data_IF_368401734244
#
_entry.id   IF_368401734244
#
_cell.length_a   1.000
_cell.length_b   1.000
_cell.length_c   1.000
_cell.angle_alpha   90.00
_cell.angle_beta   90.00
_cell.angle_gamma   90.00
#
_symmetry.space_group_name_H-M   'P 1'
#
loop_
_entity.id
_entity.type
_entity.pdbx_description
1 polymer ?
#
# COMPACT_ATOMS: atom_id res chain seq x y z
N UNK A 1 5.82 9.10 -3.69
CA UNK A 1 5.00 7.71 -4.33
C UNK A 1 3.48 8.27 -3.88
N UNK A 2 2.47 9.11 -4.96
CA UNK A 2 0.94 9.26 -4.09
C UNK A 2 -0.06 7.90 -4.19
N UNK A 3 0.39 7.42 -2.93
CA UNK A 3 -1.07 5.93 -2.75
C UNK A 3 -2.12 6.89 -1.43
N UNK A 4 -2.97 7.41 -2.12
CA UNK A 4 -4.13 7.46 -1.05
C UNK A 4 -4.50 6.60 -0.03
N UNK A 5 -4.19 6.10 1.39
CA UNK A 5 -4.60 5.18 2.09
C UNK A 5 -5.99 4.90 1.99
N UNK A 6 -7.44 5.86 1.44
CA UNK A 6 -8.54 5.44 1.29
C UNK A 6 -9.19 5.12 0.00
N UNK A 7 -8.25 5.35 -1.38
CA UNK A 7 -9.18 5.05 -2.78
C UNK A 7 -8.43 4.06 -3.50
N UNK A 8 -7.18 3.99 -2.80
CA UNK A 8 -5.86 3.24 -3.81
C UNK A 8 -5.86 3.23 -5.62
N UNK A 9 -6.55 3.90 -5.95
CA UNK A 9 -6.50 4.64 -7.14
C UNK A 9 -4.76 5.12 -7.26
N UNK A 10 -4.10 4.77 -8.26
CA UNK A 10 -2.41 5.46 -8.35
C UNK A 10 -3.00 6.13 -9.11
N UNK A 11 -2.46 7.88 -8.98
CA UNK A 11 -2.81 8.75 -9.83
C UNK A 11 -1.68 8.84 -10.52
N UNK A 12 -1.65 9.48 -11.95
CA UNK A 12 0.31 9.68 -12.18
C UNK A 12 0.51 10.73 -11.68
N UNK A 13 2.08 10.79 -11.60
CA UNK A 13 2.70 11.69 -11.03
C UNK A 13 1.61 13.14 -11.39
N UNK A 14 2.17 13.63 -12.75
CA UNK A 14 1.36 15.27 -13.16
C UNK A 14 -0.07 15.41 -12.99
N UNK A 15 -0.80 14.66 -12.20
CA UNK A 15 -1.95 14.96 -11.58
C UNK A 15 -1.64 15.08 -9.88
N UNK A 16 -0.89 13.96 -9.56
CA UNK A 16 0.05 14.49 -7.91
C UNK A 16 0.20 15.94 -7.82
N UNK A 17 1.01 16.51 -8.98
CA UNK A 17 1.80 17.50 -9.11
C UNK A 17 1.06 18.79 -9.39
N UNK A 18 -0.05 18.64 -10.08
CA UNK A 18 -0.92 19.76 -10.51
C UNK A 18 -1.92 19.96 -9.41
N UNK A 19 -2.53 18.90 -8.80
CA UNK A 19 -2.83 19.39 -7.05
C UNK A 19 -1.85 19.67 -6.45
N UNK A 20 -0.93 19.53 -6.24
CA UNK A 20 0.02 20.17 -5.43
C UNK A 20 0.34 21.71 -5.52
N UNK A 21 0.25 21.67 -6.76
CA UNK A 21 0.55 23.77 -7.61
C UNK A 21 -0.43 24.12 -7.37
N UNK A 22 -2.06 23.81 -7.37
CA UNK A 22 -3.35 24.44 -7.29
C UNK A 22 -3.31 25.15 -5.68
N UNK A 23 -2.77 23.85 -4.55
CA UNK A 23 -3.18 23.72 -3.11
C UNK A 23 -1.69 24.83 -2.79
N UNK A 24 -0.69 24.82 -3.07
CA UNK A 24 0.01 25.84 -2.98
C UNK A 24 0.02 27.21 -3.27
N UNK A 25 -0.70 27.64 -4.24
CA UNK A 25 -1.08 28.71 -5.18
C UNK A 25 -2.45 29.25 -4.03
N UNK A 26 -3.77 28.47 -3.96
CA UNK A 26 -4.11 28.74 -3.36
C UNK A 26 -3.79 28.80 -1.85
N UNK A 27 -3.08 28.61 -1.48
CA UNK A 27 -2.81 28.06 0.21
C UNK A 27 -3.97 27.46 0.86
N UNK A 28 -4.09 26.02 0.57
CA UNK A 28 -5.54 25.45 0.16
C UNK A 28 -4.50 24.16 1.34
N UNK A 29 -5.01 23.67 2.41
CA UNK A 29 -4.60 22.34 2.64
C UNK A 29 -5.35 21.26 1.71
N UNK A 30 -3.87 20.09 1.98
CA UNK A 30 -3.56 19.48 1.38
C UNK A 30 -4.93 18.29 1.55
N UNK A 31 -4.74 17.54 0.11
CA UNK A 31 -6.32 17.00 -0.26
C UNK A 31 -6.19 15.93 -0.83
N UNK A 32 -6.72 14.55 -1.19
CA UNK A 32 -6.79 13.61 -1.94
C UNK A 32 -7.23 14.11 -3.84
N UNK A 33 -6.53 14.44 -4.57
CA UNK A 33 -6.40 14.29 -5.85
C UNK A 33 -7.73 14.00 -6.56
N UNK A 34 -7.78 13.20 -6.13
CA UNK A 34 -9.31 12.41 -6.73
C UNK A 34 -10.27 12.57 -5.75
N UNK A 35 -10.82 12.38 -4.93
CA UNK A 35 -11.91 12.67 -3.81
C UNK A 35 -12.05 14.10 -3.32
N UNK A 36 -11.24 14.79 -3.10
CA UNK A 36 -10.68 16.01 -2.18
C UNK A 36 -11.06 16.01 -0.96
N UNK A 37 -11.07 14.82 -0.36
CA UNK A 37 -11.13 14.42 1.03
C UNK A 37 -9.83 14.86 1.67
N UNK A 38 -10.08 15.61 2.76
CA UNK A 38 -8.66 15.54 3.74
C UNK A 38 -7.91 14.47 4.08
N UNK A 39 -6.19 14.33 4.10
CA UNK A 39 -5.73 13.27 3.78
C UNK A 39 -5.62 12.36 5.34
N UNK A 40 -5.91 11.18 5.48
CA UNK A 40 -6.46 10.86 6.99
C UNK A 40 -4.91 11.11 7.85
N UNK A 41 -5.37 11.42 9.15
CA UNK A 41 -4.07 11.08 9.83
C UNK A 41 -3.40 9.60 10.00
N UNK A 42 -2.44 9.07 10.81
CA UNK A 42 -1.86 8.08 10.66
C UNK A 42 -3.05 6.43 11.73
N UNK A 43 -3.61 7.30 12.35
CA UNK A 43 -4.55 6.27 12.88
C UNK A 43 -5.56 6.32 12.16
N UNK A 44 -6.21 7.07 11.32
CA UNK A 44 -7.08 6.82 10.73
C UNK A 44 -6.96 5.78 9.27
N UNK A 45 -5.50 6.37 8.87
CA UNK A 45 -5.15 5.68 7.69
C UNK A 45 -4.77 3.53 7.88
N UNK A 46 -4.30 3.82 9.26
CA UNK A 46 -4.01 2.10 10.17
C UNK A 46 -5.18 1.30 10.36
N UNK A 47 -6.72 2.30 10.65
CA UNK A 47 -7.91 1.55 10.40
C UNK A 47 -8.51 1.69 9.06
N UNK A 48 -7.77 1.94 8.49
CA UNK A 48 -8.44 1.69 6.94
C UNK A 48 -7.93 1.08 6.14
N UNK A 49 -6.51 0.69 6.67
CA UNK A 49 -5.67 -0.35 5.90
C UNK A 49 -6.28 -1.79 6.31
N UNK A 50 -6.98 -2.03 8.03
CA UNK A 50 -7.19 -2.99 8.78
C UNK A 50 -8.49 -3.23 8.14
N UNK A 51 -9.43 -2.39 8.15
CA UNK A 51 -10.40 -2.86 7.58
C UNK A 51 -10.69 -3.55 6.05
N UNK A 52 -9.46 -3.11 4.98
CA UNK A 52 -9.56 -3.49 3.40
C UNK A 52 -8.53 -4.78 3.54
N UNK A 53 -8.21 -4.97 4.93
CA UNK A 53 -7.19 -6.34 4.72
C UNK A 53 -8.61 -7.55 5.78
N UNK A 54 -9.11 -7.11 6.55
CA UNK A 54 -10.68 -7.74 6.74
C UNK A 54 -11.43 -7.77 4.77
N UNK A 55 -11.49 -7.55 4.66
CA UNK A 55 -12.41 -7.34 3.18
C UNK A 55 -11.20 -8.20 2.67
N UNK A 56 -10.37 -8.76 2.64
CA UNK A 56 -9.52 -9.64 1.29
C UNK A 56 -9.22 -8.50 0.04
N UNK A 57 -8.94 -7.02 -0.01
CA UNK A 57 -8.25 -6.56 -0.93
C UNK A 57 -6.57 -6.78 -1.09
N UNK A 58 -6.13 -7.55 -1.76
CA UNK A 58 -5.22 -8.03 -2.56
C UNK A 58 -3.61 -6.85 -2.17
N UNK A 59 -4.28 -5.34 -2.29
CA UNK A 59 -3.17 -4.71 -2.66
C UNK A 59 -3.10 -3.99 -1.15
N UNK A 60 -3.85 -3.79 0.06
CA UNK A 60 -3.51 -3.60 1.42
C UNK A 60 -2.96 -5.16 2.01
N UNK A 61 -3.19 -6.06 1.51
CA UNK A 61 -2.91 -7.12 2.26
C UNK A 61 -1.16 -7.33 1.42
N UNK A 62 -0.88 -6.50 0.49
CA UNK A 62 0.23 -7.20 -0.11
C UNK A 62 1.27 -5.72 0.71
N UNK A 63 0.53 -4.74 0.99
CA UNK A 63 1.27 -4.25 1.45
C UNK A 63 1.59 -3.98 3.03
N UNK A 64 1.18 -4.86 4.00
CA UNK A 64 1.41 -5.58 5.48
C UNK A 64 1.92 -6.18 5.04
N UNK A 65 2.34 -7.35 4.40
CA UNK A 65 3.19 -7.75 4.10
C UNK A 65 4.75 -7.23 3.96
N UNK A 66 4.69 -6.29 2.53
CA UNK A 66 5.81 -5.16 2.91
C UNK A 66 6.28 -4.42 3.82
N UNK A 67 5.04 -4.27 5.07
CA UNK A 67 5.78 -3.77 6.38
C UNK A 67 6.23 -4.94 7.36
N UNK A 68 6.06 -6.29 7.10
CA UNK A 68 6.53 -7.37 7.77
C UNK A 68 7.73 -7.26 7.71
N UNK A 69 8.32 -7.81 6.11
CA UNK A 69 9.15 -8.22 5.65
C UNK A 69 10.06 -6.54 5.87
N UNK A 70 10.08 -5.46 6.20
CA UNK A 70 10.64 -4.40 6.19
C UNK A 70 11.12 -4.49 7.27
N UNK A 71 10.47 -5.03 8.77
CA UNK A 71 10.68 -5.09 10.28
C UNK A 71 11.58 -6.52 10.14
N UNK A 72 12.09 -7.32 9.30
CA UNK A 72 12.80 -8.04 9.27
C UNK A 72 11.74 -9.61 9.61
N UNK A 73 10.44 -9.77 9.49
CA UNK A 73 9.50 -10.83 9.83
C UNK A 73 9.12 -11.33 8.52
N UNK A 74 10.03 -11.97 7.92
CA UNK A 74 10.08 -12.76 6.92
C UNK A 74 8.97 -13.49 6.69
N UNK A 75 8.75 -14.61 8.04
CA UNK A 75 7.50 -15.57 7.66
C UNK A 75 6.41 -14.86 7.59
N UNK A 76 6.30 -13.92 8.35
CA UNK A 76 4.98 -13.30 8.65
C UNK A 76 4.81 -12.39 6.94
N UNK A 77 5.88 -11.94 6.26
CA UNK A 77 5.56 -11.23 4.98
C UNK A 77 5.23 -12.67 4.13
N UNK A 78 5.95 -13.61 4.16
CA UNK A 78 5.42 -14.15 3.17
C UNK A 78 3.85 -15.20 3.20
N UNK A 79 3.55 -15.23 4.60
CA UNK A 79 2.45 -15.57 4.41
C UNK A 79 1.15 -14.03 4.16
N UNK A 80 1.74 -13.13 4.23
CA UNK A 80 1.14 -12.12 3.52
C UNK A 80 0.89 -12.01 2.24
N UNK A 81 2.26 -12.23 1.81
CA UNK A 81 2.63 -11.97 0.03
C UNK A 81 1.84 -13.09 -0.55
N UNK A 82 1.88 -14.56 0.02
CA UNK A 82 1.34 -15.92 -0.73
C UNK A 82 -0.18 -15.52 -0.39
N UNK A 83 -0.96 -15.06 0.35
CA UNK A 83 -2.59 -14.44 0.75
C UNK A 83 -2.95 -13.34 -0.43
N UNK A 84 -1.88 -12.36 -0.56
CA UNK A 84 -2.28 -11.28 -1.95
C UNK A 84 -1.98 -12.04 -3.53
N UNK A 85 -1.23 -12.81 -3.36
CA UNK A 85 -1.18 -13.47 -4.96
C UNK A 85 -2.44 -14.22 -5.06
N UNK A 86 -2.76 -14.67 -4.00
CA UNK A 86 -3.98 -16.01 -4.44
C UNK A 86 -5.05 -14.71 -4.68
N UNK A 87 -5.46 -13.69 -3.84
CA UNK A 87 -6.54 -12.84 -4.04
C UNK A 87 -5.66 -12.17 -5.71
N UNK A 88 -4.91 -12.39 -6.23
CA UNK A 88 -5.01 -11.72 -7.88
C UNK A 88 -4.07 -10.41 -7.62
N UNK A 89 -2.81 -10.13 -6.21
CA UNK A 89 -2.19 -9.70 -6.68
C UNK A 89 -0.98 -9.84 -7.59
N UNK A 90 -0.61 -9.48 -8.83
CA UNK A 90 0.45 -9.58 -9.69
C UNK A 90 1.71 -8.90 -9.26
N UNK A 91 1.48 -7.60 -8.50
CA UNK A 91 2.78 -6.91 -7.96
C UNK A 91 3.93 -8.01 -7.06
N UNK A 92 3.10 -8.77 -6.45
CA UNK A 92 3.21 -9.84 -5.41
C UNK A 92 4.56 -10.77 -5.52
N UNK A 93 4.06 -11.64 -6.81
CA UNK A 93 4.88 -12.34 -7.61
C UNK A 93 6.54 -12.08 -7.58
N UNK A 94 6.45 -10.80 -7.79
CA UNK A 94 8.43 -10.16 -7.75
C UNK A 94 8.98 -10.53 -6.44
N UNK A 95 8.05 -10.64 -5.36
CA UNK A 95 8.49 -10.25 -4.06
C UNK A 95 8.75 -11.80 -3.45
N UNK A 96 7.46 -12.83 -3.87
CA UNK A 96 7.68 -14.06 -3.13
C UNK A 96 9.21 -14.56 -4.29
N UNK A 97 9.45 -13.96 -5.69
CA UNK A 97 10.35 -14.44 -6.40
C UNK A 97 11.83 -14.34 -5.49
N UNK A 98 11.58 -13.20 -4.72
CA UNK A 98 12.69 -12.80 -4.35
C UNK A 98 13.14 -13.28 -3.04
N UNK A 99 11.81 -13.72 -2.03
CA UNK A 99 12.24 -14.39 -0.93
C UNK A 99 12.77 -15.97 -1.14
N UNK A 100 12.18 -16.39 -2.31
CA UNK A 100 12.29 -17.52 -2.65
C UNK A 100 13.79 -17.81 -2.92
N UNK A 101 14.57 -16.33 -3.87
CA UNK A 101 15.89 -16.67 -4.04
C UNK A 101 17.07 -16.85 -2.81
N UNK A 102 15.95 -15.60 -1.98
CA UNK A 102 17.22 -15.71 -0.64
C UNK A 102 17.00 -16.24 0.47
N UNK A 103 15.88 -17.43 0.59
CA UNK A 103 15.81 -18.54 1.41
C UNK A 103 14.87 -17.62 2.65
N UNK A 104 13.88 -16.76 2.49
CA UNK A 104 13.13 -15.65 3.48
C UNK A 104 12.03 -16.25 3.77
N UNK A 105 11.54 -17.00 4.75
CA UNK A 105 9.95 -17.53 5.48
C UNK A 105 9.79 -18.34 4.49
N UNK A 106 10.41 -19.52 4.21
CA UNK A 106 10.29 -20.35 3.73
C UNK A 106 11.29 -21.71 4.32
N UNK A 107 10.59 -22.80 5.00
CA UNK A 107 11.28 -23.90 5.36
C UNK A 107 12.59 -23.91 4.42
N UNK A 108 13.68 -24.73 5.64
CA UNK A 108 15.10 -24.36 4.62
C UNK A 108 14.72 -26.38 4.51
#
# INVERSE_FOLDING_TARGET
>A
SGMTACCSKVICRGCSHANEIREAEGKLQHKCAFCREPTPTKEEADKYQKKRIEANDPYAIYRKGAEQYKKGDYYGAFEYYTKAAELGDVEVHYRLAGMYEHGEGVEK
#
